data_IF_250651295869
#
_entry.id   IF_250651295869
#
_cell.length_a   1.000
_cell.length_b   1.000
_cell.length_c   1.000
_cell.angle_alpha   90.00
_cell.angle_beta   90.00
_cell.angle_gamma   90.00
#
_symmetry.space_group_name_H-M   'P 1'
#
loop_
_entity.id
_entity.type
_entity.pdbx_description
1 polymer ?
#
# COMPACT_ATOMS: atom_id res chain seq x y z
N UNK A 1 73.62 -100.23 -61.39
CA UNK A 1 74.32 -99.27 -61.15
C UNK A 1 73.32 -97.97 -61.12
N UNK A 2 73.66 -97.53 -59.72
CA UNK A 2 72.49 -96.60 -59.10
C UNK A 2 72.39 -95.09 -59.78
N UNK A 3 71.26 -94.47 -60.22
CA UNK A 3 71.75 -93.13 -60.87
C UNK A 3 70.92 -92.58 -59.67
N UNK A 4 72.06 -91.55 -59.26
CA UNK A 4 72.30 -90.30 -58.48
C UNK A 4 70.97 -89.01 -58.47
N UNK A 5 70.41 -89.04 -59.10
CA UNK A 5 69.35 -87.36 -59.15
C UNK A 5 69.33 -87.11 -57.69
N UNK A 6 70.71 -85.62 -58.33
CA UNK A 6 70.99 -84.82 -57.11
C UNK A 6 69.79 -83.69 -57.33
N UNK A 7 68.71 -83.27 -56.39
CA UNK A 7 67.52 -82.68 -56.61
C UNK A 7 68.25 -80.90 -56.54
N UNK A 8 68.60 -80.32 -57.22
CA UNK A 8 69.57 -79.14 -57.20
C UNK A 8 68.53 -77.98 -57.23
N UNK A 9 66.81 -78.28 -56.85
CA UNK A 9 65.67 -77.67 -56.42
C UNK A 9 66.22 -77.39 -54.93
N UNK A 10 66.70 -76.60 -54.69
CA UNK A 10 66.97 -75.83 -53.15
C UNK A 10 65.74 -75.00 -53.14
N UNK A 11 65.07 -74.99 -51.82
CA UNK A 11 64.05 -74.39 -51.67
C UNK A 11 64.31 -72.31 -51.42
N UNK A 12 65.56 -72.01 -51.96
CA UNK A 12 65.66 -70.81 -51.78
C UNK A 12 65.64 -70.38 -53.34
N UNK A 13 65.71 -71.33 -54.71
CA UNK A 13 65.16 -70.72 -56.14
C UNK A 13 63.77 -70.67 -56.36
N UNK A 14 62.82 -70.65 -55.55
CA UNK A 14 61.16 -70.33 -55.14
C UNK A 14 61.40 -68.85 -55.37
N UNK A 15 60.91 -67.95 -56.06
CA UNK A 15 60.47 -67.09 -56.35
C UNK A 15 60.62 -65.92 -55.43
N UNK A 16 60.95 -65.52 -54.37
CA UNK A 16 59.96 -65.00 -53.30
C UNK A 16 59.15 -63.99 -53.48
N UNK A 17 58.21 -64.15 -53.05
CA UNK A 17 57.04 -63.59 -53.60
C UNK A 17 57.11 -62.15 -52.72
N UNK A 18 57.53 -61.26 -53.26
CA UNK A 18 57.47 -59.50 -52.99
C UNK A 18 56.10 -59.49 -51.91
N UNK A 19 56.23 -59.73 -50.83
CA UNK A 19 55.28 -59.17 -49.99
C UNK A 19 54.69 -58.44 -50.18
N UNK A 20 55.57 -57.00 -50.46
CA UNK A 20 55.36 -55.84 -50.82
C UNK A 20 55.89 -55.56 -52.29
N UNK A 21 54.80 -55.55 -52.69
CA UNK A 21 54.70 -55.58 -54.47
C UNK A 21 53.83 -53.84 -54.53
N UNK A 22 54.42 -53.33 -55.19
CA UNK A 22 54.19 -51.99 -55.61
C UNK A 22 52.56 -51.71 -55.69
N UNK A 23 52.06 -53.05 -56.45
CA UNK A 23 50.81 -52.95 -56.67
C UNK A 23 49.67 -53.07 -55.45
N UNK A 24 50.21 -53.46 -54.19
CA UNK A 24 49.69 -54.05 -53.05
C UNK A 24 49.51 -52.70 -52.20
N UNK A 25 50.73 -52.08 -51.93
CA UNK A 25 51.28 -50.51 -51.43
C UNK A 25 50.07 -49.75 -51.85
N UNK A 26 49.79 -49.59 -53.31
CA UNK A 26 49.00 -48.59 -54.06
C UNK A 26 47.26 -48.90 -53.52
N UNK A 27 47.42 -50.68 -53.78
CA UNK A 27 46.10 -50.78 -53.37
C UNK A 27 45.37 -50.39 -51.91
N UNK A 28 46.58 -50.56 -51.00
CA UNK A 28 46.13 -50.37 -49.40
C UNK A 28 45.75 -48.51 -49.16
N UNK A 29 46.64 -47.76 -50.11
CA UNK A 29 46.72 -46.31 -50.04
C UNK A 29 45.55 -45.94 -50.81
N UNK A 30 44.88 -46.54 -51.49
CA UNK A 30 43.73 -46.51 -52.26
C UNK A 30 42.55 -47.03 -51.28
N UNK A 31 42.31 -47.63 -50.25
CA UNK A 31 41.70 -48.37 -49.53
C UNK A 31 41.50 -47.41 -48.17
N UNK A 32 43.02 -47.07 -48.03
CA UNK A 32 42.66 -45.99 -46.90
C UNK A 32 42.20 -44.69 -47.21
N UNK A 33 42.23 -43.95 -48.31
CA UNK A 33 41.58 -43.30 -49.20
C UNK A 33 40.45 -42.99 -48.74
N UNK A 34 39.99 -44.46 -49.28
CA UNK A 34 38.22 -44.28 -49.30
C UNK A 34 37.89 -44.39 -48.18
N UNK A 35 38.58 -45.27 -47.39
CA UNK A 35 38.14 -44.89 -45.88
C UNK A 35 37.81 -43.49 -44.85
N UNK A 36 39.03 -42.80 -45.24
CA UNK A 36 39.34 -41.28 -44.95
C UNK A 36 38.45 -40.58 -45.68
N UNK A 37 37.66 -40.49 -46.85
CA UNK A 37 36.78 -39.88 -47.85
C UNK A 37 35.23 -40.07 -46.87
N UNK A 38 34.82 -41.54 -47.08
CA UNK A 38 34.04 -42.47 -46.20
C UNK A 38 33.65 -41.49 -44.53
N UNK A 39 34.51 -41.62 -43.72
CA UNK A 39 34.28 -41.06 -42.56
C UNK A 39 34.25 -39.44 -42.71
N UNK A 40 35.10 -38.56 -43.36
CA UNK A 40 34.81 -37.14 -43.36
C UNK A 40 32.95 -37.22 -44.40
N UNK A 41 32.82 -37.73 -45.64
CA UNK A 41 31.35 -37.52 -45.41
C UNK A 41 30.49 -38.10 -44.36
N UNK A 42 30.57 -38.60 -43.51
CA UNK A 42 29.95 -39.31 -42.19
C UNK A 42 29.58 -38.20 -41.46
N UNK A 43 30.66 -37.94 -40.91
CA UNK A 43 31.15 -36.69 -39.88
C UNK A 43 30.73 -35.40 -40.36
N UNK A 44 30.49 -34.95 -41.81
CA UNK A 44 30.30 -33.37 -42.39
C UNK A 44 28.75 -33.68 -42.35
N UNK A 45 28.10 -34.72 -42.89
CA UNK A 45 26.64 -35.02 -42.80
C UNK A 45 26.31 -34.89 -41.17
N UNK A 46 26.72 -35.34 -40.55
CA UNK A 46 25.83 -35.11 -38.71
C UNK A 46 26.48 -33.89 -38.32
N UNK A 47 27.28 -33.23 -39.27
CA UNK A 47 27.60 -31.61 -38.04
C UNK A 47 26.55 -31.13 -38.60
N UNK A 48 26.23 -31.14 -40.59
CA UNK A 48 25.36 -30.18 -41.10
C UNK A 48 24.28 -30.28 -40.19
N UNK A 49 23.45 -31.25 -39.85
CA UNK A 49 22.01 -32.01 -39.46
C UNK A 49 22.25 -31.36 -37.76
N UNK A 50 23.37 -31.40 -37.37
CA UNK A 50 23.54 -30.91 -35.07
C UNK A 50 23.75 -29.10 -35.50
N UNK A 51 24.14 -28.25 -36.57
CA UNK A 51 24.20 -27.23 -36.73
C UNK A 51 23.03 -26.52 -37.43
N UNK A 52 22.05 -27.61 -38.07
CA UNK A 52 20.88 -27.08 -38.32
C UNK A 52 19.47 -27.09 -37.20
N UNK A 53 19.83 -27.91 -35.94
CA UNK A 53 18.77 -27.69 -34.95
C UNK A 53 19.52 -26.54 -34.16
N UNK A 54 20.72 -26.87 -33.96
CA UNK A 54 21.58 -25.43 -33.38
C UNK A 54 21.31 -24.52 -33.55
N UNK A 55 20.81 -24.17 -34.99
CA UNK A 55 20.50 -22.34 -35.19
C UNK A 55 19.02 -22.38 -34.98
N UNK A 56 18.17 -23.27 -35.06
CA UNK A 56 17.13 -23.72 -34.85
C UNK A 56 16.86 -22.67 -33.33
N UNK A 57 17.63 -23.69 -32.48
CA UNK A 57 17.29 -23.33 -30.83
C UNK A 57 17.72 -21.97 -30.34
N UNK A 58 18.92 -21.87 -30.98
CA UNK A 58 19.23 -20.03 -31.15
C UNK A 58 18.55 -19.38 -31.41
N UNK A 59 17.44 -18.94 -32.59
CA UNK A 59 16.97 -18.50 -33.31
C UNK A 59 15.93 -18.05 -32.01
N UNK A 60 15.24 -19.48 -31.57
CA UNK A 60 13.97 -19.52 -30.79
C UNK A 60 14.40 -18.79 -29.44
N UNK A 61 15.37 -19.01 -29.12
CA UNK A 61 16.49 -18.23 -27.59
C UNK A 61 16.73 -16.48 -27.90
N UNK A 62 17.10 -16.30 -29.18
CA UNK A 62 17.04 -14.82 -29.44
C UNK A 62 15.80 -14.10 -29.60
N UNK A 63 14.74 -15.19 -30.18
CA UNK A 63 12.99 -14.19 -30.21
C UNK A 63 12.66 -13.93 -28.73
N UNK A 64 12.72 -15.42 -27.95
CA UNK A 64 12.09 -15.14 -26.80
C UNK A 64 13.22 -14.45 -25.74
N UNK A 65 14.39 -13.77 -25.81
CA UNK A 65 14.73 -12.68 -25.08
C UNK A 65 14.55 -11.50 -25.56
N UNK A 66 14.06 -11.19 -26.70
CA UNK A 66 13.98 -10.16 -27.45
C UNK A 66 12.04 -9.83 -26.86
N UNK A 67 11.31 -11.01 -26.93
CA UNK A 67 10.33 -10.89 -26.26
C UNK A 67 10.37 -10.40 -25.00
N UNK A 68 11.57 -10.89 -23.96
CA UNK A 68 11.30 -11.04 -22.57
C UNK A 68 11.45 -9.47 -22.67
N UNK A 69 12.85 -9.16 -23.48
CA UNK A 69 13.31 -7.30 -23.39
C UNK A 69 11.95 -6.62 -23.48
N UNK A 70 11.28 -6.49 -24.53
CA UNK A 70 10.11 -6.07 -24.68
C UNK A 70 8.90 -6.16 -23.38
N UNK A 71 8.76 -6.70 -23.29
CA UNK A 71 7.85 -7.45 -21.88
C UNK A 71 8.69 -5.97 -20.87
N UNK A 72 9.82 -6.63 -20.59
CA UNK A 72 10.29 -5.81 -19.61
C UNK A 72 10.44 -4.19 -19.76
N UNK A 73 10.44 -3.71 -20.77
CA UNK A 73 10.17 -2.50 -21.37
C UNK A 73 8.49 -2.15 -21.01
N UNK A 74 7.76 -2.47 -21.68
CA UNK A 74 6.60 -2.14 -21.49
C UNK A 74 6.30 -2.25 -20.07
N UNK A 75 6.66 -2.93 -18.98
CA UNK A 75 6.50 -3.13 -17.94
C UNK A 75 6.84 -2.25 -16.86
N UNK A 76 8.48 -1.82 -17.01
CA UNK A 76 8.91 -0.47 -16.89
C UNK A 76 8.28 0.58 -16.78
N UNK A 77 7.68 0.61 -18.45
CA UNK A 77 7.10 2.01 -18.85
C UNK A 77 6.07 2.45 -18.07
N UNK A 78 4.92 1.21 -18.11
CA UNK A 78 3.79 0.92 -17.07
C UNK A 78 4.20 1.16 -15.70
N UNK A 79 5.58 0.95 -14.75
CA UNK A 79 5.79 1.24 -13.64
C UNK A 79 6.61 3.03 -13.26
N UNK A 80 6.42 3.36 -14.48
CA UNK A 80 7.04 4.94 -14.64
C UNK A 80 5.99 5.82 -14.05
N UNK A 81 5.16 5.86 -13.76
CA UNK A 81 4.30 6.72 -12.89
C UNK A 81 3.91 6.23 -11.31
N UNK A 82 5.52 6.16 -10.82
CA UNK A 82 5.56 6.51 -9.62
C UNK A 82 5.43 8.27 -9.33
N UNK A 83 5.66 9.11 -10.21
CA UNK A 83 5.04 10.15 -10.11
C UNK A 83 3.78 10.27 -9.49
N UNK A 84 2.87 9.62 -10.45
CA UNK A 84 1.33 10.22 -10.35
C UNK A 84 0.68 9.17 -9.34
N UNK A 85 2.31 8.63 -8.41
CA UNK A 85 1.12 7.33 -7.46
C UNK A 85 1.30 8.16 -6.20
N UNK A 86 2.70 8.85 -6.43
CA UNK A 86 3.09 10.12 -5.58
C UNK A 86 1.79 11.16 -5.25
N UNK A 87 1.55 11.79 -6.26
CA UNK A 87 0.72 12.64 -6.39
C UNK A 87 -0.66 12.87 -5.66
N UNK A 88 -1.07 11.38 -6.20
CA UNK A 88 -2.25 10.73 -5.85
C UNK A 88 -2.24 10.46 -4.68
N UNK A 89 -1.19 9.91 -3.62
CA UNK A 89 -0.55 9.96 -2.15
C UNK A 89 -0.80 11.75 -1.61
N UNK A 90 -0.24 12.37 -1.99
CA UNK A 90 -0.12 13.58 -1.92
C UNK A 90 -1.35 14.28 -1.58
N UNK A 91 -2.26 14.21 -3.14
CA UNK A 91 -3.29 14.66 -2.81
C UNK A 91 -4.24 14.30 -1.84
N UNK A 92 -4.31 13.13 -1.77
CA UNK A 92 -4.89 11.75 -1.38
C UNK A 92 -4.75 12.72 0.76
N UNK A 93 -3.67 13.14 0.78
CA UNK A 93 -3.46 12.98 2.30
C UNK A 93 -3.62 14.96 2.76
N UNK A 94 -4.08 15.71 1.19
CA UNK A 94 -4.40 16.88 1.30
C UNK A 94 -5.89 16.86 1.42
N UNK A 95 -6.54 15.80 0.92
CA UNK A 95 -7.98 16.17 1.16
C UNK A 95 -7.94 15.67 2.79
N UNK A 96 -7.87 14.55 3.18
CA UNK A 96 -7.86 13.88 4.57
C UNK A 96 -7.98 14.96 5.70
N UNK A 97 -6.80 15.63 5.33
CA UNK A 97 -5.99 16.88 6.58
C UNK A 97 -7.44 18.03 6.45
N UNK A 98 -8.24 18.24 4.99
CA UNK A 98 -9.17 19.08 4.81
C UNK A 98 -10.06 18.88 5.73
N UNK A 99 -10.54 17.36 5.42
CA UNK A 99 -11.78 17.17 6.04
C UNK A 99 -11.59 16.95 7.42
N UNK A 100 -10.49 16.99 8.18
CA UNK A 100 -9.83 16.70 9.37
C UNK A 100 -10.40 18.25 10.12
N UNK A 101 -10.28 19.37 9.47
CA UNK A 101 -9.85 20.40 9.63
C UNK A 101 -12.01 21.21 9.55
N UNK A 102 -12.63 20.58 8.31
CA UNK A 102 -13.01 21.07 8.40
C UNK A 102 -14.24 20.36 9.54
N UNK A 103 -14.13 18.53 9.87
CA UNK A 103 -14.98 18.31 11.16
C UNK A 103 -14.59 18.86 12.39
N UNK A 104 -12.93 19.36 12.52
CA UNK A 104 -12.96 20.10 14.07
C UNK A 104 -13.89 21.89 13.60
N UNK A 105 -13.59 22.57 12.86
CA UNK A 105 -14.08 24.00 12.48
C UNK A 105 -15.98 24.04 12.83
N UNK A 106 -16.71 22.79 11.89
CA UNK A 106 -17.56 22.27 11.49
C UNK A 106 -17.94 21.95 13.49
N UNK A 107 -17.85 21.64 13.66
CA UNK A 107 -17.60 20.52 15.24
C UNK A 107 -18.49 21.87 16.28
N UNK A 108 -19.77 21.74 16.24
CA UNK A 108 -20.89 22.43 16.94
C UNK A 108 -20.42 22.54 18.50
N UNK A 109 -19.69 21.79 18.95
CA UNK A 109 -19.39 21.59 20.55
C UNK A 109 -18.26 22.59 20.69
N UNK A 110 -17.51 23.22 19.42
CA UNK A 110 -16.57 24.55 19.81
C UNK A 110 -16.12 25.40 19.54
N UNK A 111 -17.18 25.92 18.86
CA UNK A 111 -17.66 26.95 17.89
C UNK A 111 -19.09 27.30 18.93
N UNK A 112 -19.23 27.79 20.21
CA UNK A 112 -20.12 27.77 20.43
C UNK A 112 -20.51 29.73 20.98
N UNK A 113 -19.86 30.28 20.02
CA UNK A 113 -19.77 31.67 19.87
C UNK A 113 -20.84 32.24 19.38
N UNK A 114 -21.47 31.52 18.52
CA UNK A 114 -23.12 32.56 17.84
C UNK A 114 -23.96 32.08 18.91
N UNK A 115 -24.25 31.02 19.95
CA UNK A 115 -25.25 31.03 20.95
C UNK A 115 -24.99 31.49 22.13
N UNK A 116 -23.84 32.00 22.54
CA UNK A 116 -23.67 33.07 23.95
C UNK A 116 -24.40 34.47 23.79
N UNK A 117 -24.16 34.87 22.57
CA UNK A 117 -24.79 36.09 22.59
C UNK A 117 -26.80 36.08 22.40
N UNK A 118 -26.94 35.46 21.60
CA UNK A 118 -28.08 34.84 21.68
C UNK A 118 -29.14 34.23 23.60
N UNK A 119 -28.44 34.04 23.97
CA UNK A 119 -28.31 33.18 25.16
C UNK A 119 -28.31 34.82 26.17
N UNK A 120 -27.33 35.32 26.36
CA UNK A 120 -27.35 36.60 26.89
C UNK A 120 -28.49 37.66 26.58
N UNK A 121 -28.34 37.87 25.44
CA UNK A 121 -29.72 38.99 24.99
C UNK A 121 -31.29 38.20 25.59
N UNK A 122 -31.31 36.48 25.88
CA UNK A 122 -32.25 36.51 26.07
C UNK A 122 -32.72 36.65 27.49
N UNK A 123 -31.84 36.11 28.51
CA UNK A 123 -31.29 36.65 29.68
C UNK A 123 -31.94 38.28 29.97
N UNK A 124 -30.95 38.85 29.53
CA UNK A 124 -31.31 40.63 29.74
C UNK A 124 -32.87 40.47 29.39
N UNK A 125 -33.74 40.18 28.36
CA UNK A 125 -34.51 40.50 28.51
C UNK A 125 -35.68 39.83 29.71
N UNK A 126 -35.65 38.89 29.69
CA UNK A 126 -36.17 37.95 30.87
C UNK A 126 -35.78 38.32 32.35
N UNK A 127 -35.37 39.46 32.23
CA UNK A 127 -34.61 40.29 33.70
C UNK A 127 -35.81 40.50 34.75
N UNK A 128 -35.34 39.69 36.06
CA UNK A 128 -36.39 39.93 37.29
C UNK A 128 -35.69 41.09 38.37
N UNK A 129 -36.73 41.93 38.95
CA UNK A 129 -36.15 43.24 39.47
C UNK A 129 -35.70 42.49 41.23
N UNK A 130 -36.27 41.47 41.32
CA UNK A 130 -36.11 40.77 42.26
C UNK A 130 -34.50 39.88 42.88
N UNK A 131 -34.22 40.02 41.26
CA UNK A 131 -32.42 38.71 41.51
C UNK A 131 -31.26 39.56 40.61
N UNK A 132 -30.26 39.40 41.29
CA UNK A 132 -28.93 39.98 40.40
C UNK A 132 -28.40 38.99 39.96
N UNK A 133 -27.85 38.68 39.21
CA UNK A 133 -26.71 37.61 38.44
C UNK A 133 -25.38 37.35 38.84
N UNK A 134 -24.69 36.71 39.34
CA UNK A 134 -23.53 37.11 39.59
C UNK A 134 -22.29 35.89 38.72
N UNK A 135 -22.73 34.82 38.12
CA UNK A 135 -22.50 33.72 37.71
C UNK A 135 -23.30 33.44 36.62
N UNK A 136 -22.62 33.37 35.04
CA UNK A 136 -23.23 32.34 34.37
C UNK A 136 -22.11 31.74 33.54
N UNK A 137 -22.71 30.40 33.80
CA UNK A 137 -21.89 29.38 32.91
C UNK A 137 -22.84 28.73 31.98
N UNK A 138 -22.45 28.59 30.82
CA UNK A 138 -23.31 28.06 29.63
C UNK A 138 -22.00 27.02 28.66
N UNK A 139 -22.21 25.68 28.94
CA UNK A 139 -21.21 24.74 28.21
C UNK A 139 -21.94 23.20 28.24
N UNK A 140 -21.42 22.58 26.89
CA UNK A 140 -22.06 21.40 26.39
C UNK A 140 -23.57 21.05 26.97
N UNK A 141 -24.52 22.07 26.68
CA UNK A 141 -25.71 21.29 27.13
C UNK A 141 -26.05 21.42 28.50
N UNK A 142 -25.51 22.04 29.51
CA UNK A 142 -25.38 22.62 30.64
C UNK A 142 -25.42 23.75 30.83
N UNK A 143 -26.11 24.36 31.74
CA UNK A 143 -26.40 25.63 32.31
C UNK A 143 -26.10 25.93 33.82
N UNK A 144 -25.44 26.88 34.31
CA UNK A 144 -25.41 26.48 35.92
C UNK A 144 -25.85 28.39 36.20
N UNK A 145 -26.16 28.90 37.20
CA UNK A 145 -26.60 30.14 37.61
C UNK A 145 -26.39 31.01 38.88
N UNK A 146 -25.55 31.45 39.45
CA UNK A 146 -25.15 31.94 40.68
C UNK A 146 -25.58 33.43 40.93
N UNK A 147 -26.09 33.96 41.91
CA UNK A 147 -26.44 35.14 42.19
C UNK A 147 -27.40 35.11 43.04
N UNK A 148 -27.97 36.29 43.65
CA UNK A 148 -28.83 37.26 44.57
C UNK A 148 -29.88 36.82 44.44
N UNK A 149 -30.86 36.67 45.81
CA UNK A 149 -32.54 36.87 44.77
C UNK A 149 -32.54 37.93 46.24
N UNK A 150 -33.75 38.83 46.45
CA UNK A 150 -34.10 39.10 47.56
C UNK A 150 -35.36 38.60 48.45
N UNK A 151 -35.78 37.46 47.83
CA UNK A 151 -36.54 36.72 48.05
C UNK A 151 -36.54 34.81 48.06
N UNK A 152 -36.85 33.77 48.50
CA UNK A 152 -36.47 32.77 48.13
C UNK A 152 -37.57 32.32 47.26
N UNK A 153 -38.87 32.77 46.74
CA UNK A 153 -39.74 32.40 46.00
C UNK A 153 -39.50 33.60 44.64
N UNK A 154 -38.19 34.56 44.78
CA UNK A 154 -37.94 34.96 43.19
C UNK A 154 -37.28 33.84 42.55
N UNK A 155 -36.59 33.11 42.88
CA UNK A 155 -35.65 32.12 41.87
C UNK A 155 -36.75 30.91 41.15
N UNK A 156 -37.70 30.58 41.96
CA UNK A 156 -38.69 29.65 40.68
C UNK A 156 -39.33 30.63 39.87
N UNK A 157 -40.07 31.79 40.18
CA UNK A 157 -40.58 32.56 39.43
C UNK A 157 -39.59 33.20 38.46
N UNK A 158 -38.77 32.95 38.95
CA UNK A 158 -37.59 33.93 37.14
C UNK A 158 -37.32 32.45 36.65
N UNK A 159 -37.07 31.66 37.12
CA UNK A 159 -36.76 30.28 36.28
C UNK A 159 -37.80 29.91 35.12
N UNK A 160 -39.02 29.87 35.64
CA UNK A 160 -40.19 29.85 34.73
C UNK A 160 -40.19 30.50 33.62
N UNK A 161 -39.75 31.63 33.77
CA UNK A 161 -39.77 33.10 32.83
C UNK A 161 -38.92 32.32 31.11
N UNK A 162 -38.08 31.16 31.99
CA UNK A 162 -37.19 30.33 30.78
C UNK A 162 -38.21 29.24 29.82
N UNK A 163 -39.03 29.39 30.44
CA UNK A 163 -40.13 28.59 29.32
C UNK A 163 -40.49 28.99 28.26
N UNK A 164 -40.85 30.52 27.92
CA UNK A 164 -40.77 31.27 26.82
C UNK A 164 -39.46 31.55 26.26
N UNK A 165 -38.41 31.08 26.31
CA UNK A 165 -37.36 31.61 25.59
C UNK A 165 -36.61 30.38 24.73
N UNK A 166 -36.64 30.52 23.38
CA UNK A 166 -35.85 29.55 22.55
C UNK A 166 -34.20 28.88 22.99
N UNK A 167 -33.53 29.82 23.69
CA UNK A 167 -32.14 28.69 23.85
C UNK A 167 -31.88 28.61 25.21
N UNK A 168 -33.06 28.66 26.81
CA UNK A 168 -33.04 28.89 27.55
C UNK A 168 -33.70 27.35 27.94
N UNK A 169 -34.98 26.97 27.39
CA UNK A 169 -35.80 26.46 27.25
C UNK A 169 -35.76 25.00 27.33
N UNK A 170 -36.11 23.66 27.63
CA UNK A 170 -35.95 21.99 27.66
C UNK A 170 -35.24 22.27 28.12
N UNK A 171 -34.42 22.94 29.42
CA UNK A 171 -33.63 22.54 30.30
C UNK A 171 -33.79 22.29 31.92
N UNK A 172 -33.89 21.07 32.29
CA UNK A 172 -34.25 20.78 33.58
C UNK A 172 -33.40 20.87 34.83
N UNK A 173 -33.19 21.96 35.87
CA UNK A 173 -32.79 22.31 36.54
C UNK A 173 -33.24 21.34 37.81
N UNK A 174 -31.68 20.82 38.29
CA UNK A 174 -32.06 19.67 38.97
C UNK A 174 -30.88 19.90 40.62
N UNK A 175 -29.77 20.83 40.26
CA UNK A 175 -29.59 20.97 41.66
C UNK A 175 -29.81 22.85 41.92
N UNK A 176 -30.27 22.86 43.32
CA UNK A 176 -31.12 23.84 43.47
C UNK A 176 -30.61 23.82 44.90
N UNK A 177 -29.58 25.38 44.96
CA UNK A 177 -28.96 25.77 46.84
C UNK A 177 -29.13 26.88 46.77
N UNK A 178 -29.95 27.39 47.76
CA UNK A 178 -30.68 28.36 48.11
C UNK A 178 -29.59 28.26 49.87
N UNK A 179 -28.87 29.81 49.93
CA UNK A 179 -27.87 30.01 51.63
C UNK A 179 -28.57 31.33 52.14
N UNK A 180 -28.80 31.97 53.21
CA UNK A 180 -29.42 33.03 53.42
C UNK A 180 -27.87 33.69 53.93
N UNK A 181 -27.68 34.73 53.51
CA UNK A 181 -26.43 35.26 53.83
C UNK A 181 -26.97 36.22 54.69
N UNK A 182 -25.82 36.62 55.95
CA UNK A 182 -26.29 37.71 57.06
C UNK A 182 -26.77 38.51 56.94
N UNK A 183 -27.32 39.18 55.46
CA UNK A 183 -27.89 40.35 54.78
C UNK A 183 -29.23 40.43 54.80
N UNK A 184 -29.98 39.00 55.31
CA UNK A 184 -31.22 38.24 54.53
C UNK A 184 -31.32 38.27 53.23
N UNK A 185 -30.27 38.48 52.02
CA UNK A 185 -30.62 38.28 50.75
C UNK A 185 -30.19 36.59 50.52
N UNK A 186 -31.00 36.14 49.87
CA UNK A 186 -31.06 34.86 48.92
C UNK A 186 -29.72 34.58 48.26
N UNK A 187 -28.12 34.21 48.66
CA UNK A 187 -27.78 33.37 47.63
C UNK A 187 -28.17 32.47 47.19
N UNK A 188 -28.10 32.05 45.69
CA UNK A 188 -28.69 31.16 45.16
C UNK A 188 -27.78 30.44 43.90
N UNK A 189 -27.96 28.76 43.48
CA UNK A 189 -26.69 28.69 42.77
C UNK A 189 -28.03 27.15 42.15
N UNK A 190 -27.74 27.65 40.90
CA UNK A 190 -28.93 26.51 40.37
C UNK A 190 -28.57 26.52 38.94
N UNK A 191 -28.36 24.56 38.41
CA UNK A 191 -27.58 23.79 37.58
C UNK A 191 -28.84 22.82 36.54
N UNK A 192 -28.50 22.67 35.48
CA UNK A 192 -29.02 21.85 34.65
C UNK A 192 -28.05 20.17 34.56
N UNK A 193 -26.63 20.77 35.04
CA UNK A 193 -25.88 19.74 35.49
C UNK A 193 -26.35 18.66 36.15
N UNK A 194 -26.43 17.31 36.46
CA UNK A 194 -26.53 16.08 37.53
C UNK A 194 -25.59 16.50 38.02
N UNK A 195 -25.74 16.97 39.08
CA UNK A 195 -24.76 16.69 39.98
C UNK A 195 -23.67 15.60 39.80
N UNK A 196 -22.33 15.71 39.41
CA UNK A 196 -21.54 14.10 39.39
C UNK A 196 -20.85 14.58 40.75
N UNK A 197 -21.70 14.11 42.01
CA UNK A 197 -21.17 13.55 43.18
C UNK A 197 -19.39 13.69 43.54
N UNK A 198 -19.06 14.26 44.25
CA UNK A 198 -17.79 14.55 44.10
C UNK A 198 -17.02 15.63 43.86
#
# INVERSE_FOLDING_TARGET
>A
MAKYSINLLQADLLPKKALWTLNRVVTLWVVTLVVMLGLIFITQWQVSNLEADFEVIKSQNISQTSQLQNLESAISKNRQNTTLLTELNTIKLVIANKEHLHKQLTDPTKTYSVGFSSAMAELAALHNKNISLQRVNIGNGNMTFSGIARTPDAVPNWLSGFESSTFLSGKRFINFSLIENEQKLTEFVVSSAQSKGE
#
